data_IF_386781756188
#
_entry.id   IF_386781756188
#
_cell.length_a   1.000
_cell.length_b   1.000
_cell.length_c   1.000
_cell.angle_alpha   90.00
_cell.angle_beta   90.00
_cell.angle_gamma   90.00
#
_symmetry.space_group_name_H-M   'P 1'
#
loop_
_entity.id
_entity.type
_entity.pdbx_description
1 polymer ?
#
# COMPACT_ATOMS: atom_id res chain seq x y z
N UNK A 1 -10.37 2.78 -0.99
CA UNK A 1 -8.91 1.72 -0.82
C UNK A 1 -8.39 1.43 0.59
N UNK A 2 -7.86 0.25 0.25
CA UNK A 2 -6.96 -0.36 1.95
C UNK A 2 -6.33 0.63 2.80
N UNK A 3 -5.56 2.17 1.90
CA UNK A 3 -5.35 2.92 2.47
C UNK A 3 -5.97 3.62 3.67
N UNK A 4 -7.40 3.82 3.63
CA UNK A 4 -8.90 4.47 4.06
C UNK A 4 -8.33 3.73 5.50
N UNK A 5 -8.82 2.31 5.31
CA UNK A 5 -8.55 1.80 6.31
C UNK A 5 -7.42 2.02 7.76
N UNK A 6 -6.55 2.15 6.96
CA UNK A 6 -5.17 2.27 7.46
C UNK A 6 -4.56 4.03 8.69
N UNK A 7 -5.58 4.87 7.92
CA UNK A 7 -5.41 6.07 8.59
C UNK A 7 -4.16 6.91 8.00
N UNK A 8 -3.71 6.43 6.87
CA UNK A 8 -2.23 6.39 7.02
C UNK A 8 -2.27 7.87 5.14
N UNK A 9 -1.35 8.91 4.66
CA UNK A 9 -1.59 8.99 4.04
C UNK A 9 -1.11 8.68 2.47
N UNK A 10 -1.31 9.05 1.31
CA UNK A 10 -0.75 8.29 0.45
C UNK A 10 0.58 8.11 -0.23
N UNK A 11 1.63 9.11 0.80
CA UNK A 11 2.98 8.84 0.79
C UNK A 11 3.30 7.67 1.43
N UNK A 12 2.99 7.37 2.89
CA UNK A 12 3.08 6.87 3.70
C UNK A 12 2.67 5.70 3.28
N UNK A 13 1.24 4.85 2.80
CA UNK A 13 1.11 3.81 1.90
C UNK A 13 1.67 3.44 0.78
N UNK A 14 2.27 4.58 -0.14
CA UNK A 14 3.23 3.62 -0.95
C UNK A 14 4.31 3.84 -0.62
N UNK A 15 5.05 3.77 0.39
CA UNK A 15 6.49 3.38 1.37
C UNK A 15 5.82 2.29 1.55
N UNK A 16 4.81 2.14 2.57
CA UNK A 16 4.36 1.05 3.02
C UNK A 16 4.32 -0.65 2.18
N UNK A 17 3.70 0.06 0.80
CA UNK A 17 3.76 -1.27 -0.46
C UNK A 17 4.94 -0.73 -1.44
N UNK A 18 5.75 -0.13 -0.76
CA UNK A 18 7.11 -0.44 -2.06
C UNK A 18 6.84 0.39 -3.07
N UNK A 19 6.03 1.36 -3.05
CA UNK A 19 5.56 1.58 -4.87
C UNK A 19 5.81 3.22 -4.85
N UNK A 20 5.98 3.85 -6.00
CA UNK A 20 6.17 5.44 -5.90
C UNK A 20 4.52 6.23 -5.75
N UNK A 21 4.52 7.13 -5.38
CA UNK A 21 3.11 7.67 -5.34
C UNK A 21 2.35 8.18 -6.38
N UNK A 22 3.25 8.05 -7.02
CA UNK A 22 2.43 8.07 -8.99
C UNK A 22 1.41 6.66 -9.04
N UNK A 23 2.57 5.47 -9.12
CA UNK A 23 1.85 4.47 -8.94
C UNK A 23 0.34 4.47 -8.15
N UNK A 24 0.84 4.49 -6.93
CA UNK A 24 -0.66 4.48 -6.14
C UNK A 24 -1.93 5.17 -6.88
N UNK A 25 -1.52 6.10 -6.87
CA UNK A 25 -2.60 7.41 -7.41
C UNK A 25 -3.02 7.07 -8.83
N UNK A 26 -2.52 6.51 -9.79
CA UNK A 26 -2.62 5.51 -10.59
C UNK A 26 -3.66 4.75 -10.59
N UNK A 27 -3.29 3.83 -9.28
CA UNK A 27 -4.46 2.84 -9.04
C UNK A 27 -5.81 3.48 -8.22
N UNK A 28 -5.62 4.26 -6.96
CA UNK A 28 -6.93 4.91 -6.95
C UNK A 28 -7.71 5.60 -7.37
N UNK A 29 -6.89 6.55 -8.92
CA UNK A 29 -8.00 6.95 -9.68
C UNK A 29 -8.54 6.03 -10.94
N UNK A 30 -8.31 4.23 -10.92
CA UNK A 30 -8.22 3.41 -11.86
C UNK A 30 -7.92 3.18 -12.88
N UNK A 31 -7.01 4.41 -13.05
CA UNK A 31 -6.24 4.51 -14.65
C UNK A 31 -5.43 3.06 -14.85
N UNK A 32 -5.24 2.56 -13.82
CA UNK A 32 -4.22 0.92 -13.92
C UNK A 32 -4.64 -0.04 -12.42
N UNK A 33 -4.52 -1.31 -12.69
CA UNK A 33 -4.28 -2.13 -11.61
C UNK A 33 -3.42 -2.34 -11.07
N UNK A 34 -3.55 -2.64 -10.35
CA UNK A 34 -2.30 -3.43 -9.33
C UNK A 34 -2.01 -5.12 -9.97
N UNK A 35 -0.82 -5.45 -9.65
CA UNK A 35 -0.51 -6.66 -10.32
C UNK A 35 0.65 -7.34 -9.73
N UNK A 36 1.02 -8.57 -9.84
CA UNK A 36 1.70 -9.66 -9.33
C UNK A 36 2.36 -8.80 -7.73
N UNK A 37 3.27 -9.17 -7.04
CA UNK A 37 3.94 -8.83 -5.94
C UNK A 37 2.43 -7.74 -5.38
N UNK A 38 2.36 -6.34 -6.06
CA UNK A 38 1.30 -5.86 -5.48
C UNK A 38 0.32 -6.04 -4.94
N UNK A 39 -0.48 -7.03 -5.92
CA UNK A 39 -1.81 -7.26 -5.32
C UNK A 39 -1.82 -7.87 -3.90
N UNK A 40 -0.41 -9.21 -3.82
CA UNK A 40 -0.03 -9.77 -2.52
C UNK A 40 0.30 -8.86 -1.80
N UNK A 41 0.64 -7.65 -1.31
CA UNK A 41 1.09 -6.84 -0.60
C UNK A 41 0.03 -6.21 -0.18
N UNK A 42 -0.77 -5.51 -1.32
CA UNK A 42 -2.31 -5.00 -1.13
C UNK A 42 -2.89 -6.02 -0.27
N UNK A 43 -3.20 -7.13 -0.18
CA UNK A 43 -4.03 -8.07 0.88
C UNK A 43 -3.31 -8.53 1.93
N UNK A 44 -2.39 -8.37 1.96
CA UNK A 44 -1.50 -8.10 3.32
C UNK A 44 -1.80 -7.15 4.09
N UNK A 45 -1.70 -6.12 3.56
CA UNK A 45 -1.67 -4.85 4.13
C UNK A 45 -3.38 -4.92 4.54
N UNK A 46 -4.17 -5.16 4.05
CA UNK A 46 -5.69 -4.92 4.27
C UNK A 46 -5.96 -6.05 5.53
N UNK A 47 -5.10 -7.13 5.38
CA UNK A 47 -5.63 -8.44 6.68
C UNK A 47 -4.86 -7.94 8.17
N UNK A 48 -3.83 -7.82 7.71
CA UNK A 48 -2.52 -7.30 8.53
C UNK A 48 -1.88 -6.34 8.54
N UNK A 49 -2.54 -4.87 8.58
CA UNK A 49 -1.55 -3.69 8.59
C UNK A 49 -0.56 -3.24 9.39
N UNK A 50 -0.65 -3.89 10.47
CA UNK A 50 0.28 -3.57 11.70
C UNK A 50 1.76 -4.29 11.51
N UNK A 51 1.19 -5.50 10.97
CA UNK A 51 2.71 -6.41 10.44
C UNK A 51 3.42 -5.55 9.24
N UNK A 52 2.68 -4.85 8.65
CA UNK A 52 3.37 -4.60 7.40
C UNK A 52 3.78 -3.16 7.58
N UNK A 53 3.65 -2.51 8.77
CA UNK A 53 4.01 -0.97 9.28
C UNK A 53 5.32 -1.50 10.24
N UNK A 54 5.15 -2.46 11.01
CA UNK A 54 6.29 -3.25 12.11
C UNK A 54 7.75 -3.38 11.03
N UNK A 55 7.26 -4.32 9.77
CA UNK A 55 8.17 -4.99 9.20
C UNK A 55 9.06 -3.33 8.18
N UNK A 56 8.41 -2.48 8.20
CA UNK A 56 8.86 -1.13 7.36
C UNK A 56 9.81 -0.31 8.31
N UNK A 57 9.68 -0.33 9.60
CA UNK A 57 10.11 0.31 10.82
C UNK A 57 11.22 -0.16 11.88
N UNK A 58 11.66 -1.59 10.92
CA UNK A 58 12.71 -2.36 11.55
C UNK A 58 14.18 -1.88 11.13
N UNK A 59 14.71 -0.81 10.73
CA UNK A 59 15.75 -0.70 9.89
C UNK A 59 16.56 -0.03 10.89
#
# INVERSE_FOLDING_TARGET
MVRENLHVSQNEFALIIGVSVRTLQNWEQGRRQPEGPAKALLRIASKNPSAVLEALHSE
#
